data_IF_750918430771
#
_entry.id   IF_750918430771
#
_cell.length_a   1.000
_cell.length_b   1.000
_cell.length_c   1.000
_cell.angle_alpha   90.00
_cell.angle_beta   90.00
_cell.angle_gamma   90.00
#
_symmetry.space_group_name_H-M   'P 1'
#
loop_
_entity.id
_entity.type
_entity.pdbx_description
1 polymer ?
#
# COMPACT_ATOMS: atom_id res chain seq x y z
N UNK A 1 4.60 0.06 -8.17
CA UNK A 1 2.81 0.00 -8.12
C UNK A 1 1.79 0.32 -6.90
N UNK A 2 0.81 0.60 -7.84
CA UNK A 2 -0.07 1.59 -6.85
C UNK A 2 -1.53 0.55 -6.86
N UNK A 3 -1.55 0.11 -5.59
CA UNK A 3 -2.87 -0.56 -5.21
C UNK A 3 -3.95 0.76 -4.90
N UNK A 4 -4.70 1.28 -5.20
CA UNK A 4 -6.01 2.26 -4.97
C UNK A 4 -7.03 1.66 -4.05
N UNK A 5 -7.91 2.59 -2.97
CA UNK A 5 -8.32 2.38 -2.83
C UNK A 5 -8.29 0.94 -1.82
N UNK A 6 -7.07 1.04 -1.11
CA UNK A 6 -6.88 0.13 -0.31
C UNK A 6 -7.49 0.09 1.33
N UNK A 7 -7.99 -1.30 1.51
CA UNK A 7 -8.79 -1.43 2.81
C UNK A 7 -7.79 -2.44 3.92
N UNK A 8 -7.75 -1.92 4.89
CA UNK A 8 -7.32 -2.89 5.80
C UNK A 8 -8.16 -4.22 5.93
N UNK A 9 -7.71 -5.38 6.46
CA UNK A 9 -8.37 -6.73 6.86
C UNK A 9 -9.22 -6.08 7.72
N UNK A 10 -10.66 -6.45 7.64
CA UNK A 10 -11.91 -6.03 9.06
C UNK A 10 -11.90 -7.19 9.80
N UNK A 11 -11.41 -6.81 11.08
CA UNK A 11 -11.27 -7.75 12.16
C UNK A 11 -12.48 -8.33 12.47
N UNK A 12 -12.64 -9.94 12.59
CA UNK A 12 -13.70 -10.87 13.17
C UNK A 12 -14.90 -10.80 11.44
N UNK A 13 -14.42 -10.54 10.83
CA UNK A 13 -14.83 -11.08 9.66
C UNK A 13 -15.63 -12.86 9.06
N UNK A 14 -16.21 -12.68 8.62
CA UNK A 14 -16.49 -14.26 8.20
C UNK A 14 -16.79 -14.51 6.76
N UNK A 15 -16.21 -13.41 5.97
CA UNK A 15 -15.88 -13.10 4.45
C UNK A 15 -14.38 -13.92 4.22
N UNK A 16 -15.10 -14.95 3.40
CA UNK A 16 -13.93 -16.11 3.16
C UNK A 16 -12.99 -15.84 1.81
N UNK A 17 -13.41 -14.85 1.19
CA UNK A 17 -12.96 -14.51 -0.17
C UNK A 17 -10.90 -13.84 0.54
N UNK A 18 -10.58 -13.45 -0.63
CA UNK A 18 -8.77 -13.01 -0.29
C UNK A 18 -8.78 -11.70 0.26
N UNK A 19 -8.13 -11.44 1.22
CA UNK A 19 -7.59 -10.07 1.63
C UNK A 19 -6.88 -9.47 0.74
N UNK A 20 -7.17 -8.07 0.55
CA UNK A 20 -5.85 -7.29 -0.25
C UNK A 20 -4.52 -8.00 0.09
N UNK A 21 -4.29 -7.83 0.96
CA UNK A 21 -2.74 -8.15 1.26
C UNK A 21 -2.18 -9.41 0.78
N UNK A 22 -3.01 -10.56 0.92
CA UNK A 22 -2.92 -11.67 0.45
C UNK A 22 -2.58 -11.67 -1.16
N UNK A 23 -3.88 -10.74 -1.65
CA UNK A 23 -3.32 -11.03 -3.51
C UNK A 23 -1.97 -10.29 -3.73
N UNK A 24 -1.40 -8.98 -2.83
CA UNK A 24 -0.01 -8.30 -2.75
C UNK A 24 0.57 -8.97 -2.77
N UNK A 25 0.41 -10.14 -1.69
CA UNK A 25 1.79 -11.17 -1.11
C UNK A 25 1.48 -12.00 -2.60
N UNK A 26 1.05 -12.45 -2.79
CA UNK A 26 0.64 -13.29 -4.41
C UNK A 26 2.02 -12.86 -5.33
N UNK A 27 1.25 -11.50 -5.57
CA UNK A 27 1.88 -10.37 -6.70
C UNK A 27 3.65 -10.46 -6.66
N UNK A 28 4.21 -10.91 -4.91
CA UNK A 28 5.37 -10.55 -5.07
C UNK A 28 5.74 -12.09 -4.68
N UNK A 29 5.43 -12.80 -5.38
CA UNK A 29 6.16 -14.16 -5.68
C UNK A 29 6.47 -14.31 -7.12
N UNK A 30 6.15 -13.58 -7.81
CA UNK A 30 6.54 -13.36 -9.65
C UNK A 30 7.10 -12.04 -9.34
N UNK A 31 6.75 -10.93 -8.83
CA UNK A 31 7.37 -9.31 -9.04
C UNK A 31 8.24 -8.94 -7.83
N UNK A 32 9.18 -8.71 -8.01
CA UNK A 32 9.97 -7.39 -6.55
C UNK A 32 9.28 -6.09 -6.69
N UNK A 33 8.56 -5.37 -7.63
CA UNK A 33 8.13 -4.13 -7.52
C UNK A 33 7.70 -4.07 -6.34
N UNK A 34 7.96 -2.83 -5.46
CA UNK A 34 7.03 -2.34 -4.63
C UNK A 34 5.66 -2.25 -5.00
N UNK A 35 4.65 -2.17 -3.73
CA UNK A 35 2.92 -1.63 -4.10
C UNK A 35 2.45 -1.02 -2.72
N UNK A 36 2.13 0.53 -3.18
CA UNK A 36 1.48 0.97 -2.44
C UNK A 36 0.20 0.70 -1.90
N UNK A 37 -0.71 0.43 -1.19
CA UNK A 37 -1.70 0.20 -0.48
C UNK A 37 -1.67 2.14 -0.24
N UNK A 38 -2.84 2.53 -0.98
CA UNK A 38 -3.16 3.88 -1.04
C UNK A 38 -4.79 3.92 -0.58
N UNK A 39 -4.67 4.23 0.69
CA UNK A 39 -6.35 4.70 1.33
C UNK A 39 -6.88 6.16 0.69
N UNK A 40 -8.45 5.61 0.59
CA UNK A 40 -9.10 6.90 -0.22
C UNK A 40 -8.81 7.70 0.24
N UNK A 41 -9.01 9.21 -0.05
CA UNK A 41 -8.55 10.21 0.64
C UNK A 41 -7.20 10.92 0.84
N UNK A 42 -6.32 10.18 -0.20
CA UNK A 42 -4.76 10.32 -0.16
C UNK A 42 -4.68 10.41 -1.47
N UNK A 43 -3.27 10.65 -1.73
CA UNK A 43 -2.72 10.66 -2.98
C UNK A 43 -1.28 10.60 -3.15
N UNK A 44 -0.28 10.18 -4.09
CA UNK A 44 0.92 10.95 -4.61
C UNK A 44 1.15 12.32 -5.16
N UNK A 45 1.37 13.07 -4.72
CA UNK A 45 2.32 14.02 -5.79
C UNK A 45 4.11 14.32 -5.60
N UNK A 46 4.26 14.09 -7.24
CA UNK A 46 5.45 13.84 -7.58
C UNK A 46 5.75 15.92 -8.52
N UNK A 47 7.02 15.64 -7.66
CA UNK A 47 7.41 16.64 -7.95
C UNK A 47 9.17 16.48 -8.55
N UNK A 48 9.61 16.72 -10.21
CA UNK A 48 10.46 16.05 -10.46
C UNK A 48 10.81 14.79 -9.99
N UNK A 49 11.84 14.65 -9.21
CA UNK A 49 12.11 13.26 -8.58
C UNK A 49 12.12 13.13 -7.26
N UNK A 50 10.71 14.21 -6.47
CA UNK A 50 10.50 13.74 -5.12
C UNK A 50 9.23 13.20 -5.55
N UNK A 51 8.76 12.43 -4.54
CA UNK A 51 7.38 11.91 -4.62
C UNK A 51 6.80 12.04 -2.95
N UNK A 52 6.09 12.47 -2.83
CA UNK A 52 5.14 12.89 -1.31
C UNK A 52 3.70 12.05 -1.46
N UNK A 53 3.63 11.22 0.12
CA UNK A 53 2.00 10.88 0.19
C UNK A 53 1.66 12.27 0.46
N UNK A 54 0.18 12.54 0.33
CA UNK A 54 -0.59 13.34 1.13
C UNK A 54 -1.85 13.20 1.27
N UNK A 55 -2.64 14.04 1.86
CA UNK A 55 -3.89 13.21 2.47
C UNK A 55 -3.63 12.86 4.32
N UNK A 56 -4.81 12.69 4.84
CA UNK A 56 -4.42 12.51 6.46
C UNK A 56 -4.39 11.03 6.86
N UNK A 57 -4.26 10.47 5.87
CA UNK A 57 -4.31 8.68 6.40
C UNK A 57 -2.69 8.55 5.94
N UNK A 58 -2.36 6.94 6.16
CA UNK A 58 -1.18 6.83 5.91
C UNK A 58 -1.27 5.75 4.98
N UNK A 59 -0.20 5.10 3.99
CA UNK A 59 -0.20 4.48 2.91
C UNK A 59 0.49 3.41 3.54
N UNK A 60 0.39 2.11 2.97
CA UNK A 60 0.66 1.11 3.56
C UNK A 60 1.73 0.29 2.29
N UNK A 61 2.79 0.51 2.88
CA UNK A 61 4.09 -0.50 1.98
C UNK A 61 4.29 -1.51 2.17
N UNK A 62 4.09 -2.31 1.16
CA UNK A 62 4.66 -3.78 0.61
C UNK A 62 5.66 -3.82 -0.26
N UNK A 63 6.95 -4.52 0.13
CA UNK A 63 7.82 -4.78 -0.72
C UNK A 63 8.11 -6.89 -0.80
N UNK A 64 8.74 -7.00 -1.56
CA UNK A 64 8.49 -8.65 -1.35
C UNK A 64 9.28 -9.55 -0.53
N UNK A 65 8.98 -10.46 0.21
CA UNK A 65 9.65 -10.63 1.04
C UNK A 65 10.14 -10.14 2.62
N UNK A 66 8.91 -9.16 2.61
CA UNK A 66 8.96 -8.64 4.12
C UNK A 66 7.80 -8.25 4.12
N UNK A 67 7.07 -7.70 6.00
CA UNK A 67 6.33 -7.52 6.19
C UNK A 67 5.85 -5.89 6.11
N UNK A 68 4.12 -5.59 5.65
CA UNK A 68 4.15 -4.65 4.95
C UNK A 68 4.09 -3.26 6.36
N UNK A 69 4.54 -2.22 5.79
CA UNK A 69 4.97 -1.37 6.74
C UNK A 69 4.07 0.32 6.61
N UNK A 70 3.65 1.05 7.89
CA UNK A 70 2.71 2.05 7.61
C UNK A 70 3.70 2.99 7.18
N UNK A 71 3.09 4.06 6.13
CA UNK A 71 4.16 4.96 5.90
C UNK A 71 3.28 6.32 6.00
N UNK A 72 3.97 7.32 6.86
CA UNK A 72 3.24 8.85 7.40
C UNK A 72 2.89 9.53 5.69
N UNK A 73 1.83 10.36 6.19
CA UNK A 73 1.64 11.39 5.29
C UNK A 73 2.84 12.63 4.94
N UNK A 74 3.79 12.38 4.28
CA UNK A 74 4.92 13.51 3.63
C UNK A 74 5.68 12.95 2.54
N UNK A 75 7.13 13.28 2.88
CA UNK A 75 8.16 13.04 1.61
C UNK A 75 7.83 11.04 1.83
N UNK A 76 7.83 10.52 0.46
CA UNK A 76 8.15 8.99 0.06
C UNK A 76 9.72 8.69 0.02
N UNK A 77 10.46 8.30 0.42
CA UNK A 77 11.77 7.34 0.27
C UNK A 77 11.33 5.94 -0.15
N UNK A 78 10.92 5.91 -1.52
CA UNK A 78 10.85 4.51 -2.23
C UNK A 78 12.11 4.00 -2.91
#
# INVERSE_FOLDING_TARGET
>A
NLNPHYLDPIEGSNHMGETRETRIREFHHFNAQPVIGLREGSWLEIRGASVSLRGSLTARLFEAGKAPVEVASGPLHL
#
